data_IF_110134346801
#
_entry.id   IF_110134346801
#
_cell.length_a   1.000
_cell.length_b   1.000
_cell.length_c   1.000
_cell.angle_alpha   90.00
_cell.angle_beta   90.00
_cell.angle_gamma   90.00
#
_symmetry.space_group_name_H-M   'P 1'
#
loop_
_entity.id
_entity.type
_entity.pdbx_description
1 polymer ?
#
# COMPACT_ATOMS: atom_id res chain seq x y z
N UNK A 1 -20.55 -4.07 14.04
CA UNK A 1 -20.38 -3.38 12.74
C UNK A 1 -20.51 -4.60 11.34
N UNK A 2 -20.80 -5.89 11.88
CA UNK A 2 -21.10 -6.58 11.59
C UNK A 2 -21.77 -6.60 10.18
N UNK A 3 -23.53 -6.39 11.09
CA UNK A 3 -24.53 -6.38 10.48
C UNK A 3 -24.94 -5.12 9.54
N UNK A 4 -24.67 -4.24 9.61
CA UNK A 4 -24.74 -3.10 8.76
C UNK A 4 -23.84 -3.68 7.72
N UNK A 5 -22.93 -3.98 7.40
CA UNK A 5 -21.98 -4.28 6.73
C UNK A 5 -22.57 -5.44 5.60
N UNK A 6 -23.48 -6.23 5.88
CA UNK A 6 -24.53 -7.78 5.21
C UNK A 6 -25.64 -6.98 5.10
N UNK A 7 -26.11 -6.25 5.54
CA UNK A 7 -27.16 -5.44 4.81
C UNK A 7 -26.78 -4.38 4.12
N UNK A 8 -26.06 -3.82 3.77
CA UNK A 8 -25.40 -3.10 2.40
C UNK A 8 -24.93 -3.59 1.71
N UNK A 9 -25.31 -5.25 1.27
CA UNK A 9 -25.19 -5.69 0.18
C UNK A 9 -25.79 -6.59 -0.29
N UNK A 10 -27.20 -6.51 0.61
CA UNK A 10 -28.99 -6.92 -0.01
C UNK A 10 -29.30 -5.91 -1.80
N UNK A 11 -29.41 -6.93 -2.73
CA UNK A 11 -29.43 -5.97 -4.08
C UNK A 11 -29.06 -5.75 -5.02
N UNK A 12 -27.50 -6.12 -4.51
CA UNK A 12 -26.26 -6.37 -5.45
C UNK A 12 -26.35 -6.64 -6.73
N UNK A 13 -26.01 -5.52 -7.83
CA UNK A 13 -25.97 -5.44 -9.34
C UNK A 13 -25.12 -5.54 -9.56
N UNK A 14 -25.34 -7.01 -10.47
CA UNK A 14 -24.07 -6.77 -12.17
C UNK A 14 -24.02 -5.45 -12.66
N UNK A 15 -23.04 -5.05 -12.53
CA UNK A 15 -22.56 -3.34 -13.58
C UNK A 15 -22.33 -4.08 -15.06
N UNK A 16 -22.78 -3.19 -15.98
CA UNK A 16 -21.78 -3.45 -17.38
C UNK A 16 -20.48 -2.73 -17.07
N UNK A 17 -19.72 -3.83 -18.19
CA UNK A 17 -18.18 -2.82 -18.61
C UNK A 17 -18.35 -1.35 -19.08
N UNK A 18 -17.90 -0.60 -18.24
CA UNK A 18 -17.23 0.41 -18.24
C UNK A 18 -16.03 1.13 -17.57
N UNK A 19 -15.29 2.48 -17.98
CA UNK A 19 -14.80 2.83 -17.29
C UNK A 19 -14.82 4.40 -16.32
N UNK A 20 -15.03 4.03 -15.00
CA UNK A 20 -15.62 4.93 -14.11
C UNK A 20 -14.48 5.24 -13.01
N UNK A 21 -14.73 6.31 -12.39
CA UNK A 21 -13.96 6.48 -11.16
C UNK A 21 -14.14 5.48 -10.33
N UNK A 22 -13.13 5.16 -9.34
CA UNK A 22 -13.02 4.23 -8.28
C UNK A 22 -12.58 5.06 -6.67
N UNK A 23 -13.37 4.66 -6.03
CA UNK A 23 -12.76 4.42 -4.64
C UNK A 23 -12.75 3.47 -3.61
N UNK A 24 -11.54 3.44 -3.06
CA UNK A 24 -11.41 2.26 -2.54
C UNK A 24 -11.75 2.29 -0.85
N UNK A 25 -12.37 2.02 0.01
CA UNK A 25 -12.97 1.84 0.82
C UNK A 25 -11.82 1.77 1.82
N UNK A 26 -11.45 2.49 3.03
CA UNK A 26 -10.44 1.99 3.90
C UNK A 26 -9.70 1.10 4.30
N UNK A 27 -10.61 0.12 4.68
CA UNK A 27 -10.47 -1.51 4.77
C UNK A 27 -9.77 -1.94 3.31
N UNK A 28 -9.80 -1.93 2.30
CA UNK A 28 -9.01 -2.18 1.04
C UNK A 28 -8.56 -1.96 0.62
N UNK A 29 -8.03 -0.23 0.84
CA UNK A 29 -6.92 0.35 0.76
C UNK A 29 -5.52 0.23 1.58
N UNK A 30 -5.71 -0.83 2.38
CA UNK A 30 -4.06 -1.25 3.06
C UNK A 30 -3.50 -2.36 1.80
N UNK A 31 -4.77 -3.09 1.10
CA UNK A 31 -3.71 -3.78 0.47
C UNK A 31 -2.93 -3.34 -0.97
N UNK A 32 -4.06 -2.05 -1.30
CA UNK A 32 -2.86 -1.39 -2.26
C UNK A 32 -1.26 -1.08 -2.24
N UNK A 33 -1.17 -0.82 -0.70
CA UNK A 33 -0.27 0.17 0.28
C UNK A 33 0.66 -1.87 0.37
N UNK A 34 0.00 -2.98 0.71
CA UNK A 34 0.83 -4.33 0.85
C UNK A 34 1.57 -4.39 -0.58
N UNK A 35 0.67 -4.18 -1.88
CA UNK A 35 1.11 -4.25 -2.88
C UNK A 35 2.62 -3.36 -3.64
N UNK A 36 2.50 -2.64 -3.06
CA UNK A 36 3.82 -1.08 -3.02
C UNK A 36 4.80 -1.87 -2.22
N UNK A 37 4.31 -2.16 -1.06
CA UNK A 37 5.33 -2.64 0.11
C UNK A 37 6.37 -3.82 -0.62
N UNK A 38 5.48 -4.50 -1.37
CA UNK A 38 5.94 -5.78 -1.90
C UNK A 38 6.50 -5.49 -2.97
N UNK A 39 6.17 -4.81 -3.98
CA UNK A 39 6.96 -3.83 -5.06
C UNK A 39 8.27 -3.58 -4.73
N UNK A 40 8.59 -3.14 -3.71
CA UNK A 40 9.90 -2.28 -2.94
C UNK A 40 10.59 -3.10 -2.18
N UNK A 41 10.14 -4.56 -1.51
CA UNK A 41 10.73 -5.29 -0.98
C UNK A 41 12.42 -6.25 -1.37
N UNK A 42 13.21 -6.35 -0.58
CA UNK A 42 14.28 -6.99 -1.24
C UNK A 42 14.30 -8.00 -1.78
N UNK A 43 13.82 -8.42 -1.61
CA UNK A 43 13.54 -9.90 -2.31
C UNK A 43 12.84 -9.97 -3.62
N UNK A 44 11.65 -9.19 -4.20
CA UNK A 44 11.05 -8.33 -5.37
C UNK A 44 12.07 -7.71 -6.36
N UNK A 45 13.40 -7.34 -5.79
CA UNK A 45 14.21 -6.91 -6.48
C UNK A 45 15.48 -7.07 -6.19
N UNK A 46 16.16 -8.33 -5.76
CA UNK A 46 16.80 -8.82 -6.00
C UNK A 46 17.00 -9.85 -7.18
N UNK A 47 15.85 -10.11 -7.05
CA UNK A 47 15.20 -11.27 -8.37
C UNK A 47 15.03 -10.69 -9.19
N UNK A 48 14.82 -9.37 -9.54
CA UNK A 48 14.45 -8.87 -10.60
C UNK A 48 12.58 -9.14 -10.98
N UNK A 49 11.89 -8.77 -9.84
CA UNK A 49 10.37 -9.60 -9.90
C UNK A 49 9.68 -8.23 -9.28
N UNK A 50 10.14 -7.26 -9.40
CA UNK A 50 9.26 -6.02 -9.45
C UNK A 50 8.98 -4.83 -10.46
N UNK A 51 8.11 -4.55 -10.54
CA UNK A 51 8.17 -3.08 -11.64
C UNK A 51 9.01 -1.98 -10.74
N UNK A 52 9.10 -2.04 -10.20
CA UNK A 52 9.87 -1.02 -8.92
C UNK A 52 11.73 -0.71 -9.26
N UNK A 53 11.67 -2.08 -9.94
CA UNK A 53 13.48 -2.12 -9.78
C UNK A 53 14.01 -0.83 -10.35
N UNK A 54 15.32 -0.34 -9.64
CA UNK A 54 15.38 1.05 -10.01
C UNK A 54 14.90 1.98 -10.06
N UNK A 55 13.74 1.96 -9.36
CA UNK A 55 12.76 3.15 -8.99
C UNK A 55 13.32 4.65 -7.92
N UNK A 56 14.01 3.99 -6.86
CA UNK A 56 14.85 4.76 -5.86
C UNK A 56 15.14 5.97 -6.23
N UNK A 57 14.74 7.21 -5.78
CA UNK A 57 14.57 8.90 -6.35
C UNK A 57 14.10 8.66 -7.53
N UNK A 58 12.83 8.15 -8.28
CA UNK A 58 11.97 8.22 -9.22
C UNK A 58 10.70 8.52 -8.46
N UNK A 59 10.17 9.32 -9.18
CA UNK A 59 8.27 9.88 -8.84
C UNK A 59 7.20 8.99 -9.36
N UNK A 60 6.50 7.83 -8.00
CA UNK A 60 5.87 6.64 -8.72
C UNK A 60 4.52 6.96 -8.13
N UNK A 61 4.53 7.98 -7.44
CA UNK A 61 2.70 8.42 -7.00
C UNK A 61 2.96 9.95 -7.67
N UNK A 62 1.39 10.66 -7.03
CA UNK A 62 1.20 12.03 -7.07
C UNK A 62 2.30 12.64 -5.74
N UNK A 63 2.02 13.99 -6.53
CA UNK A 63 3.22 14.84 -5.73
C UNK A 63 2.32 15.23 -4.33
N UNK A 64 1.30 15.00 -3.88
CA UNK A 64 0.53 15.25 -2.50
C UNK A 64 0.75 13.92 -1.68
N UNK A 65 1.26 12.86 -2.21
CA UNK A 65 0.93 11.30 -1.50
C UNK A 65 2.63 11.35 -0.79
N UNK A 66 2.43 10.54 0.27
CA UNK A 66 3.84 10.66 1.50
C UNK A 66 3.37 8.95 2.54
N UNK A 67 4.56 8.06 2.33
CA UNK A 67 4.38 7.30 3.52
C UNK A 67 5.66 7.40 4.07
N UNK A 68 5.06 7.02 5.63
CA UNK A 68 6.00 7.06 6.63
C UNK A 68 6.24 5.96 7.12
N UNK A 69 7.61 5.19 7.90
CA UNK A 69 7.18 3.73 8.87
C UNK A 69 7.89 4.57 9.76
N UNK A 70 7.11 4.51 10.88
CA UNK A 70 7.02 4.80 12.69
C UNK A 70 7.32 3.27 13.55
N UNK A 71 8.87 3.01 13.41
CA UNK A 71 8.83 1.99 14.56
C UNK A 71 9.01 2.00 15.94
N UNK A 72 9.04 3.02 16.35
CA UNK A 72 9.13 3.28 17.23
C UNK A 72 7.66 4.26 18.23
N UNK A 73 6.40 4.28 16.95
CA UNK A 73 5.56 4.35 17.71
C UNK A 73 4.54 3.80 18.90
N UNK A 74 4.44 4.73 20.18
CA UNK A 74 4.08 4.30 21.36
C UNK A 74 2.87 3.16 21.35
N UNK A 75 2.90 2.03 21.57
CA UNK A 75 2.08 1.07 21.50
C UNK A 75 1.61 0.77 20.00
N UNK A 76 2.49 1.15 19.36
CA UNK A 76 1.79 0.39 17.70
C UNK A 76 1.76 -0.83 17.70
N UNK A 77 1.25 -1.76 16.87
CA UNK A 77 0.85 -2.82 16.83
C UNK A 77 2.37 -3.47 16.07
N UNK A 78 3.03 -2.59 15.63
CA UNK A 78 4.23 -3.61 14.87
C UNK A 78 5.64 -2.51 15.36
N UNK A 79 5.78 -2.12 16.16
CA UNK A 79 6.19 -1.00 16.72
C UNK A 79 7.74 -2.83 17.24
N UNK A 80 8.94 -2.20 16.98
CA UNK A 80 9.70 -2.65 17.37
C UNK A 80 11.54 -1.50 17.22
N UNK A 81 12.26 -1.96 18.01
CA UNK A 81 13.52 -1.25 18.00
C UNK A 81 14.42 -1.99 17.22
N UNK A 82 14.53 -3.22 16.65
CA UNK A 82 15.12 -3.64 16.03
C UNK A 82 14.40 -5.07 15.38
N UNK A 83 15.40 -5.11 13.93
CA UNK A 83 14.63 -5.68 12.97
C UNK A 83 14.94 -7.51 13.63
N UNK A 84 14.15 -8.27 12.40
CA UNK A 84 14.65 -9.96 12.63
C UNK A 84 16.33 -10.28 12.95
N UNK A 85 17.21 -9.70 12.46
CA UNK A 85 18.63 -10.06 12.05
C UNK A 85 19.51 -8.71 13.41
N UNK A 86 18.35 -7.72 14.30
CA UNK A 86 18.98 -7.50 14.98
C UNK A 86 20.00 -5.55 15.14
N UNK A 87 18.99 -5.35 13.87
CA UNK A 87 19.39 -4.03 13.08
C UNK A 87 18.38 -3.04 13.67
N UNK A 88 18.91 -1.66 13.71
CA UNK A 88 18.21 -0.80 14.64
C UNK A 88 17.58 -0.65 13.96
N UNK A 89 15.91 -0.14 13.70
CA UNK A 89 14.64 0.08 13.08
C UNK A 89 14.73 1.61 13.48
N UNK A 90 14.43 2.77 11.73
CA UNK A 90 14.66 4.18 12.59
C UNK A 90 13.60 4.52 11.60
N UNK A 91 12.86 5.52 11.97
CA UNK A 91 11.80 6.17 11.23
C UNK A 91 12.43 6.93 10.14
N UNK A 92 11.35 6.74 8.76
CA UNK A 92 11.97 7.20 7.71
C UNK A 92 10.67 7.97 6.90
N UNK A 93 10.77 7.84 5.99
CA UNK A 93 9.53 8.63 4.66
C UNK A 93 10.04 7.22 3.34
N UNK A 94 9.40 6.11 3.25
CA UNK A 94 9.34 5.22 2.22
C UNK A 94 9.44 6.27 1.15
N UNK A 95 7.95 7.19 1.14
CA UNK A 95 7.52 7.59 0.07
C UNK A 95 7.25 9.01 -0.15
N UNK A 96 8.10 9.99 -0.32
CA UNK A 96 7.67 11.87 -0.01
C UNK A 96 7.58 12.26 -1.42
N UNK A 97 6.54 13.24 -0.93
CA UNK A 97 5.93 13.87 -2.11
C UNK A 97 5.74 12.99 -3.48
N UNK A 98 5.40 12.11 -3.47
CA UNK A 98 4.98 11.35 -4.75
C UNK A 98 6.63 10.69 -4.64
N UNK A 99 7.35 10.56 -4.55
CA UNK A 99 9.05 10.31 -4.73
C UNK A 99 9.08 8.96 -3.45
N UNK A 100 10.02 8.06 -4.35
CA UNK A 100 10.17 7.12 -3.98
C UNK A 100 11.65 7.02 -3.10
N UNK A 101 11.97 7.09 -1.74
CA UNK A 101 12.96 7.26 -1.09
C UNK A 101 13.57 5.85 -0.35
N UNK A 102 13.31 5.11 -0.39
CA UNK A 102 13.92 3.77 0.23
C UNK A 102 13.42 2.31 -0.26
N UNK A 103 13.43 1.45 0.07
CA UNK A 103 13.57 0.01 -0.04
C UNK A 103 13.14 -0.99 1.13
N UNK A 104 12.46 -1.94 1.39
CA UNK A 104 12.59 -2.54 2.69
C UNK A 104 13.54 -3.77 2.59
N UNK A 105 14.80 -3.69 2.98
CA UNK A 105 16.33 -4.15 3.02
C UNK A 105 16.18 -4.62 4.04
N UNK A 106 16.76 -6.36 4.30
CA UNK A 106 17.36 -6.94 4.93
C UNK A 106 18.87 -6.88 4.70
N UNK A 107 20.25 -7.26 5.70
CA UNK A 107 21.54 -7.42 5.43
C UNK A 107 21.59 -8.19 4.39
N UNK A 108 20.73 -9.44 4.19
CA UNK A 108 21.37 -10.42 2.64
C UNK A 108 20.70 -9.54 1.38
N UNK A 109 19.59 -8.30 1.41
CA UNK A 109 19.04 -8.07 0.34
C UNK A 109 19.76 -6.73 -0.20
N UNK A 110 19.80 -6.17 1.04
CA UNK A 110 21.12 -5.08 0.64
C UNK A 110 22.27 -5.47 0.37
N UNK A 111 23.06 -6.13 0.79
CA UNK A 111 24.13 -7.16 -0.26
C UNK A 111 24.05 -7.56 -1.66
N UNK A 112 22.79 -8.03 -1.79
CA UNK A 112 22.75 -8.41 -3.09
C UNK A 112 22.61 -7.35 -4.26
N UNK A 113 21.90 -6.17 -3.66
CA UNK A 113 21.76 -4.98 -4.51
C UNK A 113 22.86 -4.11 -4.41
N UNK A 114 23.70 -4.06 -3.67
CA UNK A 114 25.29 -3.32 -3.49
C UNK A 114 24.29 -2.53 -2.08
N UNK A 115 23.47 -2.41 -1.43
CA UNK A 115 22.85 -1.07 -0.73
C UNK A 115 23.48 -1.62 0.83
N UNK A 116 22.92 -0.33 1.62
CA UNK A 116 22.68 -0.76 3.13
C UNK A 116 21.80 -1.50 3.65
N UNK A 117 21.48 -2.34 4.96
CA UNK A 117 20.30 -2.96 5.43
C UNK A 117 19.83 -1.27 5.88
N UNK A 118 18.14 -1.50 5.97
CA UNK A 118 17.11 -0.65 6.28
C UNK A 118 16.32 -0.57 7.66
N UNK A 119 17.24 -1.52 7.91
CA UNK A 119 16.12 -2.43 9.20
C UNK A 119 14.95 -2.70 9.29
N UNK A 120 15.04 -3.53 8.19
CA UNK A 120 13.93 -4.33 7.78
C UNK A 120 13.90 -5.42 7.29
N UNK A 121 14.94 -6.13 7.77
CA UNK A 121 14.52 -7.52 8.24
C UNK A 121 12.96 -7.70 8.62
N UNK A 122 12.01 -8.89 8.78
CA UNK A 122 10.87 -9.10 8.92
C UNK A 122 9.72 -8.42 8.17
N UNK A 123 9.95 -7.48 7.79
CA UNK A 123 9.06 -6.42 7.15
C UNK A 123 9.43 -4.96 7.38
N UNK A 124 7.74 -4.18 7.23
CA UNK A 124 7.98 -2.77 7.93
C UNK A 124 7.37 -2.47 9.21
N UNK A 125 7.60 -1.42 9.50
CA UNK A 125 7.35 -0.98 10.77
C UNK A 125 6.32 -0.10 11.53
N UNK A 126 5.44 -0.34 11.40
CA UNK A 126 3.71 1.18 11.39
C UNK A 126 3.82 1.93 10.18
N UNK A 127 3.15 1.43 9.45
CA UNK A 127 3.31 2.42 8.04
C UNK A 127 2.20 3.84 8.48
N UNK A 128 2.44 4.67 7.95
CA UNK A 128 1.33 6.03 8.14
C UNK A 128 1.44 6.40 6.61
N UNK A 129 0.65 6.34 5.92
CA UNK A 129 -0.04 7.35 4.77
C UNK A 129 -0.28 8.77 5.05
N UNK A 130 0.07 9.36 4.95
CA UNK A 130 -0.25 11.05 5.22
C UNK A 130 -1.38 11.08 4.42
N UNK A 131 -2.76 11.62 5.37
CA UNK A 131 -3.89 12.10 5.20
C UNK A 131 -3.39 12.78 4.22
N UNK A 132 -4.13 13.36 2.63
CA UNK A 132 -4.27 13.76 1.72
C UNK A 132 -5.61 14.59 1.41
N UNK A 133 -6.43 14.20 2.20
CA UNK A 133 -7.92 14.87 2.51
C UNK A 133 -8.19 14.83 3.84
N UNK A 134 -8.83 16.34 4.54
CA UNK A 134 -8.88 16.34 5.60
C UNK A 134 -10.50 16.16 5.84
N UNK A 135 -10.82 15.77 4.89
CA UNK A 135 -12.55 15.24 4.17
C UNK A 135 -12.71 13.54 5.03
N UNK A 136 -14.21 13.66 5.47
CA UNK A 136 -14.73 11.89 5.45
C UNK A 136 -15.10 11.54 3.94
N UNK A 137 -15.02 9.98 4.02
CA UNK A 137 -15.40 9.28 3.01
C UNK A 137 -16.61 9.49 2.29
N UNK A 138 -17.61 9.79 2.74
CA UNK A 138 -18.95 10.36 2.56
C UNK A 138 -18.83 11.38 1.57
N UNK A 139 -18.08 12.48 1.87
CA UNK A 139 -17.25 14.20 1.40
C UNK A 139 -16.39 13.44 0.29
N UNK A 140 -15.77 12.79 -0.06
CA UNK A 140 -14.90 12.13 -0.94
C UNK A 140 -15.84 11.72 -2.57
N UNK A 141 -16.81 10.89 -1.91
CA UNK A 141 -17.78 10.07 -2.74
C UNK A 141 -18.88 11.59 -3.29
N UNK A 142 -19.68 12.56 -2.56
CA UNK A 142 -20.09 13.08 -2.91
C UNK A 142 -19.50 14.28 -4.11
N UNK A 143 -18.03 14.52 -3.87
CA UNK A 143 -17.67 14.49 -4.95
C UNK A 143 -17.11 14.59 -6.59
N UNK A 144 -18.02 13.11 -6.48
CA UNK A 144 -17.63 11.85 -7.53
C UNK A 144 -19.04 11.96 -8.16
N UNK A 145 -18.96 12.45 -9.07
CA UNK A 145 -20.50 12.56 -10.40
C UNK A 145 -21.71 11.08 -10.05
N UNK A 146 -20.59 10.14 -10.89
CA UNK A 146 -20.50 8.79 -10.74
C UNK A 146 -19.56 8.14 -10.43
N UNK A 147 -19.70 6.76 -9.83
CA UNK A 147 -18.29 6.01 -9.76
C UNK A 147 -18.67 4.82 -8.55
N UNK A 148 -17.55 4.30 -8.31
CA UNK A 148 -17.28 3.06 -7.87
C UNK A 148 -16.84 2.99 -6.26
N UNK A 149 -17.44 2.27 -5.25
CA UNK A 149 -17.09 2.23 -3.94
C UNK A 149 -16.89 0.75 -3.80
N UNK A 150 -15.29 0.69 -3.77
CA UNK A 150 -14.73 -0.89 -3.61
C UNK A 150 -14.64 -0.76 -2.25
N UNK A 151 -15.37 -2.20 -1.72
CA UNK A 151 -15.68 -2.17 0.10
C UNK A 151 -14.99 -3.53 -0.29
N UNK A 152 -14.81 -4.75 -0.51
CA UNK A 152 -13.75 -6.04 -0.95
C UNK A 152 -13.81 -5.96 -2.08
N UNK A 153 -11.97 -6.71 -2.15
CA UNK A 153 -11.60 -7.57 -3.14
C UNK A 153 -11.49 -9.01 -2.98
N UNK A 154 -11.58 -9.53 -4.16
CA UNK A 154 -11.57 -11.48 -3.98
C UNK A 154 -10.14 -11.61 -5.69
N UNK A 155 -9.88 -12.55 -4.82
CA UNK A 155 -8.64 -13.05 -5.67
C UNK A 155 -7.58 -12.91 -5.83
N UNK A 156 -6.09 -13.07 -6.55
CA UNK A 156 -4.74 -12.79 -6.69
C UNK A 156 -3.95 -11.90 -8.13
N UNK A 157 -5.16 -11.47 -8.72
CA UNK A 157 -4.55 -11.10 -9.93
C UNK A 157 -4.08 -10.01 -9.95
N UNK A 158 -2.84 -10.00 -8.71
CA UNK A 158 -1.68 -8.81 -8.96
C UNK A 158 -0.48 -9.17 -9.30
N UNK A 159 -0.01 -8.89 -10.06
CA UNK A 159 1.30 -9.17 -10.79
C UNK A 159 2.37 -8.18 -10.62
N UNK A 160 2.84 -8.28 -9.54
CA UNK A 160 3.94 -7.61 -9.19
C UNK A 160 5.44 -6.81 -10.12
N UNK A 161 5.91 -8.19 -10.67
CA UNK A 161 6.78 -8.31 -11.54
C UNK A 161 6.32 -7.04 -13.19
N UNK A 162 5.12 -7.00 -13.48
CA UNK A 162 4.90 -5.97 -14.72
C UNK A 162 3.63 -5.15 -14.22
N UNK A 163 3.22 -5.31 -12.70
CA UNK A 163 2.47 -4.21 -12.43
C UNK A 163 1.28 -4.28 -12.32
N UNK A 164 0.37 -5.12 -13.54
CA UNK A 164 -0.93 -5.40 -13.73
C UNK A 164 -1.77 -5.82 -12.75
N UNK A 165 -2.72 -5.08 -12.91
CA UNK A 165 -3.89 -5.45 -11.28
C UNK A 165 -5.09 -5.76 -11.98
N UNK A 166 -5.76 -6.90 -11.42
CA UNK A 166 -7.15 -7.26 -11.52
C UNK A 166 -7.53 -8.21 -11.45
N UNK A 167 -8.45 -7.35 -10.00
CA UNK A 167 -8.89 -8.56 -8.51
C UNK A 167 -10.34 -8.19 -8.85
N UNK A 168 -11.74 -9.26 -8.23
CA UNK A 168 -13.01 -9.45 -8.35
C UNK A 168 -13.03 -8.44 -7.29
N UNK A 169 -13.94 -7.64 -7.09
CA UNK A 169 -14.57 -6.37 -6.40
C UNK A 169 -15.88 -6.30 -6.13
N UNK A 170 -16.48 -6.36 -4.85
CA UNK A 170 -17.10 -6.38 -4.35
C UNK A 170 -17.74 -4.22 -4.31
N UNK A 171 -19.11 -3.71 -5.40
CA UNK A 171 -19.06 -2.40 -5.31
C UNK A 171 -20.44 -2.04 -4.64
N UNK A 172 -19.90 -1.00 -4.19
CA UNK A 172 -21.64 -0.50 -3.70
C UNK A 172 -21.36 0.61 -4.81
N UNK A 173 -22.51 0.82 -5.66
CA UNK A 173 -22.92 1.97 -6.57
C UNK A 173 -23.58 2.85 -5.60
#
# INVERSE_FOLDING_TARGET
MGAKQALGHLGSKKIKTTKAPVVFSPRVSSSLISHLMTAISGSSLYRNASFLVDSKDKKICPEFFSIREEPHLKRGFSSCYFDAEGVETVPRCIVENGVLKGYLLSSYSARRLGLDTTGNAGGHHNLIVEPTADENLESMIKNIDSGFLVTGLIGYGVNIVNGDYSRGAKVSG
#
